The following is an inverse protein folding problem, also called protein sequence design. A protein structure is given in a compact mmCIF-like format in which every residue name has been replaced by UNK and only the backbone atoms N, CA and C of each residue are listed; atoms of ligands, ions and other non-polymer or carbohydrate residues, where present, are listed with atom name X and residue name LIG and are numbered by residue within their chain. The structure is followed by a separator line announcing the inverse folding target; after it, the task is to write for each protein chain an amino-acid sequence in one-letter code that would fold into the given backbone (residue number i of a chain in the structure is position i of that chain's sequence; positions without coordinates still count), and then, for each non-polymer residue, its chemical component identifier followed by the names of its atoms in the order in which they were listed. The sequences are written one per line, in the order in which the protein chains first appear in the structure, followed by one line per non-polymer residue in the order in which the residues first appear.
data_IF_792904135230
#
_entry.id   IF_792904135230
#
_cell.length_a   1.000
_cell.length_b   1.000
_cell.length_c   1.000
_cell.angle_alpha   90.00
_cell.angle_beta   90.00
_cell.angle_gamma   90.00
#
_symmetry.space_group_name_H-M   'P 1'
#
loop_
_entity.id
_entity.type
_entity.pdbx_description
1 polymer ?
#
# COMPACT_ATOMS: atom_id res chain seq x y z
N UNK A 1 7.90 35.86 9.48
CA UNK A 1 7.75 34.25 8.98
C UNK A 1 7.37 33.65 10.43
N UNK A 2 8.09 34.06 11.36
CA UNK A 2 8.06 33.46 13.06
C UNK A 2 7.12 33.73 13.96
N UNK A 3 6.59 34.96 13.33
CA UNK A 3 5.31 35.35 14.39
C UNK A 3 4.13 34.23 14.53
N UNK A 4 3.88 33.66 13.10
CA UNK A 4 2.93 32.41 12.84
C UNK A 4 3.47 31.60 13.39
N UNK A 5 4.38 31.14 13.34
CA UNK A 5 4.70 29.85 13.63
C UNK A 5 4.44 29.84 15.16
N UNK A 6 5.18 30.73 16.11
CA UNK A 6 5.16 31.37 17.66
C UNK A 6 3.39 30.90 18.21
N UNK A 7 2.61 31.19 16.94
CA UNK A 7 1.38 31.73 17.31
C UNK A 7 0.77 29.94 17.35
N UNK A 8 1.41 29.20 16.36
CA UNK A 8 0.94 27.94 16.07
C UNK A 8 1.42 26.69 17.28
N UNK A 9 2.84 27.40 17.49
CA UNK A 9 3.38 26.37 18.66
C UNK A 9 2.55 26.68 19.94
N UNK A 10 1.69 27.87 20.44
CA UNK A 10 0.93 28.33 21.21
C UNK A 10 -0.02 27.48 21.54
N UNK A 11 -0.79 27.79 20.35
CA UNK A 11 -2.12 27.25 20.03
C UNK A 11 -2.34 25.41 20.38
N UNK A 12 -1.36 24.94 19.82
CA UNK A 12 -0.56 23.47 19.87
C UNK A 12 -0.49 23.33 21.52
N UNK A 13 0.12 23.43 22.30
CA UNK A 13 0.49 23.81 23.28
C UNK A 13 -0.90 23.79 24.58
N UNK A 14 -1.53 24.66 24.28
CA UNK A 14 -3.15 24.88 24.92
C UNK A 14 -3.79 23.90 24.33
N UNK A 15 -4.08 23.28 23.14
CA UNK A 15 -4.60 21.92 22.95
C UNK A 15 -4.65 20.68 23.57
N UNK A 16 -3.03 20.41 23.92
CA UNK A 16 -2.16 19.51 24.52
C UNK A 16 -3.07 19.61 26.10
N UNK A 17 -2.95 20.87 26.47
CA UNK A 17 -3.43 21.35 28.22
C UNK A 17 -4.68 20.91 28.24
N UNK A 18 -5.86 21.51 27.08
CA UNK A 18 -6.75 21.49 27.46
C UNK A 18 -7.51 19.67 27.42
N UNK A 19 -6.70 19.02 27.01
CA UNK A 19 -6.81 17.34 26.56
C UNK A 19 -6.18 16.61 27.45
N UNK A 20 -5.35 16.93 28.17
CA UNK A 20 -4.25 16.13 29.25
C UNK A 20 -5.06 14.82 30.35
N UNK A 21 -6.46 15.38 30.56
CA UNK A 21 -7.31 14.03 31.37
C UNK A 21 -8.09 14.03 30.80
N UNK A 22 -8.39 14.16 29.67
CA UNK A 22 -9.34 13.50 28.47
C UNK A 22 -8.73 12.31 27.55
N UNK A 23 -7.18 12.77 27.46
CA UNK A 23 -6.94 11.54 26.16
C UNK A 23 -4.92 11.25 27.02
N UNK A 24 -4.97 10.05 26.81
CA UNK A 24 -3.69 9.15 26.78
C UNK A 24 -3.07 9.49 25.55
N UNK A 25 -2.18 10.46 25.16
CA UNK A 25 -1.06 10.07 23.90
C UNK A 25 0.16 9.18 24.48
N UNK A 26 -0.38 8.17 23.65
CA UNK A 26 0.99 6.95 23.87
C UNK A 26 1.87 7.82 23.18
N UNK A 27 3.49 7.91 23.43
CA UNK A 27 4.64 8.09 22.85
C UNK A 27 4.58 7.37 21.60
N UNK A 28 5.32 7.87 20.51
CA UNK A 28 5.45 7.01 18.81
C UNK A 28 6.44 6.22 19.77
N UNK A 29 6.58 5.12 19.35
CA UNK A 29 7.40 3.89 20.34
C UNK A 29 8.80 3.96 18.73
N UNK A 30 9.92 4.35 19.29
CA UNK A 30 11.18 4.54 18.71
C UNK A 30 11.50 3.10 18.82
N UNK A 31 10.90 2.39 18.12
CA UNK A 31 11.48 0.64 17.69
C UNK A 31 13.27 1.27 17.57
N UNK A 32 14.10 0.22 18.34
CA UNK A 32 15.64 0.43 17.82
C UNK A 32 15.64 -0.75 16.79
N UNK A 33 16.21 -0.08 16.16
CA UNK A 33 16.69 -0.49 15.16
C UNK A 33 17.32 -1.97 15.12
N UNK A 34 16.78 -3.15 15.27
CA UNK A 34 17.90 -4.32 15.13
C UNK A 34 18.53 -4.75 13.99
N UNK A 35 19.82 -5.05 15.04
CA UNK A 35 21.31 -5.23 14.22
C UNK A 35 21.11 -6.98 13.72
N UNK A 36 21.30 -6.71 12.30
CA UNK A 36 20.75 -8.36 11.60
C UNK A 36 22.79 -8.48 11.46
N UNK A 37 22.56 -9.90 12.11
CA UNK A 37 24.06 -10.56 12.26
C UNK A 37 24.58 -10.52 11.00
N UNK A 38 26.09 -10.31 10.86
CA UNK A 38 26.70 -10.42 9.68
C UNK A 38 27.87 -11.88 9.72
N UNK A 39 27.57 -12.28 8.05
CA UNK A 39 28.07 -13.27 8.43
C UNK A 39 29.24 -13.28 8.13
N UNK A 40 30.32 -14.40 8.21
CA UNK A 40 31.80 -14.34 8.34
C UNK A 40 32.18 -13.97 6.66
N UNK A 41 32.58 -13.34 6.06
CA UNK A 41 33.46 -12.88 4.78
C UNK A 41 32.63 -11.82 3.73
N UNK A 42 31.13 -11.57 4.67
CA UNK A 42 30.18 -10.77 4.14
C UNK A 42 30.77 -9.38 4.66
N UNK A 43 31.09 -8.03 3.96
CA UNK A 43 31.63 -6.53 3.53
C UNK A 43 30.50 -5.79 3.60
N UNK A 44 29.12 -6.06 2.90
CA UNK A 44 28.29 -5.28 3.01
C UNK A 44 27.37 -5.30 4.11
N UNK A 45 26.61 -4.10 4.59
CA UNK A 45 25.69 -4.57 5.29
C UNK A 45 24.32 -3.65 5.11
N UNK A 46 22.74 -4.28 5.07
CA UNK A 46 22.02 -3.47 5.01
C UNK A 46 21.70 -1.85 5.59
N UNK A 47 21.71 -0.72 4.96
CA UNK A 47 21.48 0.45 5.38
C UNK A 47 19.69 0.28 5.75
N UNK A 48 19.76 0.76 7.19
CA UNK A 48 18.26 1.14 7.65
C UNK A 48 17.78 1.91 7.40
N UNK A 49 16.84 1.87 7.11
CA UNK A 49 15.73 3.15 6.50
C UNK A 49 15.45 4.02 8.05
N UNK A 50 15.96 5.03 8.26
CA UNK A 50 15.81 5.68 9.64
C UNK A 50 14.89 6.92 9.48
N UNK A 51 14.72 7.52 7.90
CA UNK A 51 13.79 8.19 8.14
C UNK A 51 11.88 7.69 7.87
N UNK A 52 11.22 8.41 8.86
CA UNK A 52 10.15 7.72 8.47
C UNK A 52 9.21 7.96 7.24
N UNK A 53 9.41 9.09 6.44
CA UNK A 53 8.57 9.01 5.37
C UNK A 53 9.47 7.99 4.28
N UNK A 54 10.31 8.26 3.67
CA UNK A 54 11.48 6.65 3.19
C UNK A 54 10.87 5.56 3.51
N UNK A 55 10.59 5.33 5.38
CA UNK A 55 9.79 4.23 6.00
C UNK A 55 8.79 3.93 5.12
N UNK A 56 7.87 5.06 5.01
CA UNK A 56 6.18 4.68 4.71
C UNK A 56 6.60 4.44 3.53
N UNK A 57 7.18 4.87 2.61
CA UNK A 57 7.54 4.72 0.80
C UNK A 57 7.89 3.36 0.44
N UNK A 58 8.93 2.90 1.47
CA UNK A 58 9.70 1.72 1.02
C UNK A 58 8.59 0.55 1.67
N UNK A 59 8.49 0.72 2.60
CA UNK A 59 7.71 -0.54 3.27
C UNK A 59 6.30 -0.55 3.40
N UNK A 60 5.82 0.33 2.51
CA UNK A 60 4.26 0.20 2.80
C UNK A 60 3.83 0.29 0.80
N UNK A 61 4.43 1.55 0.36
CA UNK A 61 3.74 1.88 -1.04
C UNK A 61 4.86 0.75 -1.80
N UNK A 62 5.80 0.88 -1.62
CA UNK A 62 6.52 -0.09 -2.81
C UNK A 62 6.03 -1.98 -2.91
N UNK A 63 5.53 -1.78 -1.52
CA UNK A 63 5.37 -3.09 -1.13
C UNK A 63 3.81 -3.43 -1.62
N UNK A 64 2.79 -2.69 -1.22
CA UNK A 64 2.11 -2.81 -2.01
C UNK A 64 1.68 -2.88 -3.84
N UNK A 65 2.92 -1.95 -3.97
CA UNK A 65 3.01 -2.26 -5.43
C UNK A 65 3.36 -3.83 -6.45
N UNK A 66 4.71 -4.11 -5.14
CA UNK A 66 4.66 -5.99 -5.53
C UNK A 66 4.10 -6.46 -5.68
N UNK A 67 2.77 -6.48 -3.90
CA UNK A 67 1.60 -7.41 -4.18
C UNK A 67 0.95 -7.16 -5.41
N UNK A 68 0.30 -6.04 -5.39
CA UNK A 68 -0.77 -5.50 -7.29
C UNK A 68 -0.37 -6.13 -8.09
N UNK A 69 1.41 -6.21 -8.45
CA UNK A 69 2.02 -6.64 -9.94
C UNK A 69 1.50 -8.24 -9.41
N UNK A 70 2.13 -8.91 -8.53
CA UNK A 70 1.89 -10.22 -8.14
C UNK A 70 0.77 -10.72 -8.69
N UNK A 71 -0.35 -10.42 -7.94
CA UNK A 71 -1.49 -10.66 -7.88
C UNK A 71 -1.70 -10.32 -8.88
N UNK A 72 -2.02 -9.42 -9.83
CA UNK A 72 -2.21 -9.00 -11.55
C UNK A 72 -1.67 -9.93 -12.08
N UNK A 73 -0.42 -10.56 -12.10
CA UNK A 73 0.37 -11.36 -12.68
C UNK A 73 -0.16 -12.54 -12.82
N UNK A 74 -0.65 -13.24 -11.12
CA UNK A 74 -0.82 -14.76 -10.94
C UNK A 74 -2.36 -14.58 -11.59
N UNK A 75 -3.35 -13.79 -11.44
CA UNK A 75 -4.58 -13.86 -11.77
C UNK A 75 -4.99 -14.05 -13.50
N UNK A 76 -4.06 -12.94 -14.13
CA UNK A 76 -3.97 -13.19 -15.58
C UNK A 76 -2.59 -13.64 -16.86
N UNK A 77 -2.61 -14.72 -15.66
CA UNK A 77 -1.60 -15.51 -16.59
C UNK A 77 -2.18 -15.74 -17.78
N UNK A 78 -1.48 -16.23 -18.74
CA UNK A 78 -1.81 -16.62 -20.65
C UNK A 78 -2.18 -18.38 -20.01
N UNK A 79 -2.26 -18.58 -19.21
CA UNK A 79 -2.68 -20.54 -18.65
C UNK A 79 -4.20 -19.90 -18.41
N UNK A 80 -4.80 -18.61 -17.95
CA UNK A 80 -6.41 -18.48 -17.71
C UNK A 80 -6.59 -17.80 -18.52
N UNK A 81 -6.32 -17.16 -19.55
CA UNK A 81 -6.70 -16.42 -20.83
C UNK A 81 -7.79 -17.31 -21.56
N UNK A 82 -7.55 -17.96 -22.12
CA UNK A 82 -8.37 -19.08 -22.33
C UNK A 82 -10.12 -18.94 -21.80
N UNK A 83 -9.87 -19.45 -20.28
CA UNK A 83 -11.15 -19.38 -19.58
C UNK A 83 -11.71 -18.08 -19.26
N UNK A 84 -10.90 -16.56 -19.12
CA UNK A 84 -11.81 -15.60 -19.26
C UNK A 84 -11.71 -15.19 -20.78
N UNK A 85 -11.55 -15.51 -21.57
CA UNK A 85 -12.27 -15.64 -23.42
C UNK A 85 -13.51 -16.24 -22.92
N UNK A 86 -13.90 -17.31 -22.39
CA UNK A 86 -15.22 -18.54 -22.49
C UNK A 86 -16.16 -17.64 -21.22
N UNK A 87 -15.67 -16.84 -20.42
CA UNK A 87 -16.11 -16.70 -19.10
C UNK A 87 -17.32 -15.29 -20.38
N UNK A 88 -16.16 -14.36 -20.87
CA UNK A 88 -16.69 -13.21 -21.62
C UNK A 88 -17.76 -13.60 -22.48
N UNK A 89 -17.77 -15.01 -23.28
CA UNK A 89 -19.02 -15.02 -23.69
C UNK A 89 -20.08 -15.03 -23.60
N UNK A 90 -20.52 -15.22 -21.96
CA UNK A 90 -21.57 -15.31 -21.21
C UNK A 90 -22.08 -13.65 -20.39
N UNK A 91 -21.69 -12.68 -21.12
CA UNK A 91 -21.59 -11.49 -20.93
C UNK A 91 -23.13 -10.67 -21.59
N UNK A 92 -23.85 -10.37 -20.62
CA UNK A 92 -26.00 -9.89 -21.25
C UNK A 92 -25.36 -9.30 -22.47
N UNK A 93 -24.50 -8.67 -23.03
CA UNK A 93 -24.77 -7.85 -23.90
C UNK A 93 -24.93 -9.20 -25.23
N UNK A 94 -23.98 -10.20 -25.28
CA UNK A 94 -23.57 -11.23 -25.76
C UNK A 94 -24.52 -12.12 -26.12
N UNK A 95 -24.92 -12.27 -24.88
CA UNK A 95 -26.65 -12.85 -24.96
C UNK A 95 -27.45 -12.83 -25.82
N UNK A 96 -27.95 -11.15 -25.70
CA UNK A 96 -28.90 -10.77 -25.93
C UNK A 96 -28.26 -10.64 -27.66
N UNK A 97 -27.30 -10.70 -28.24
CA UNK A 97 -26.77 -10.43 -29.66
C UNK A 97 -27.36 -11.71 -29.89
N UNK A 98 -26.84 -12.97 -29.50
CA UNK A 98 -27.08 -14.10 -29.92
C UNK A 98 -28.36 -14.43 -30.47
N UNK A 99 -29.63 -14.03 -28.68
CA UNK A 99 -30.80 -14.07 -29.15
C UNK A 99 -31.70 -13.63 -29.88
N UNK A 100 -30.92 -12.51 -30.44
CA UNK A 100 -31.42 -11.55 -31.81
C UNK A 100 -30.95 -11.73 -33.56
N UNK A 101 -29.40 -12.79 -33.25
CA UNK A 101 -29.02 -13.14 -34.38
C UNK A 101 -29.30 -14.70 -34.38
N UNK A 102 -29.78 -15.46 -34.10
CA UNK A 102 -29.07 -16.92 -34.00
C UNK A 102 -28.33 -18.02 -35.09
N UNK A 103 -27.83 -17.40 -36.20
CA UNK A 103 -27.12 -17.36 -36.96
C UNK A 103 -25.62 -17.11 -36.39
N UNK A 104 -25.82 -16.64 -35.97
CA UNK A 104 -24.48 -15.91 -35.06
C UNK A 104 -23.75 -16.57 -33.88
N UNK A 105 -24.00 -17.97 -33.66
CA UNK A 105 -22.89 -18.53 -32.71
C UNK A 105 -21.69 -18.46 -32.86
N UNK A 106 -20.71 -18.59 -32.11
CA UNK A 106 -19.53 -18.64 -32.40
C UNK A 106 -19.04 -19.57 -33.21
#
# INVERSE_FOLDING_TARGET
TDIKFGNLIYQKNKFIQSKQNNYSFTPIVSTRIKRIKKMVGESASDENITDPIDHFRIKTYIVILDILITQISERFNENLSPLYKDISLFQRKRLREVEKLSSSLP
#
